data_IF_690317810602
#
_entry.id   IF_690317810602
#
_cell.length_a   1.000
_cell.length_b   1.000
_cell.length_c   1.000
_cell.angle_alpha   90.00
_cell.angle_beta   90.00
_cell.angle_gamma   90.00
#
_symmetry.space_group_name_H-M   'P 1'
#
loop_
_entity.id
_entity.type
_entity.pdbx_description
1 polymer ?
#
# COMPACT_ATOMS: atom_id res chain seq x y z
N UNK A 1 -8.00 29.72 10.47
CA UNK A 1 -9.42 29.07 10.36
C UNK A 1 -9.04 30.24 8.84
N UNK A 2 -9.62 29.62 7.85
CA UNK A 2 -10.07 28.24 6.94
C UNK A 2 -9.06 28.31 5.61
N UNK A 3 -8.24 26.52 5.46
CA UNK A 3 -8.23 26.54 3.77
C UNK A 3 -9.13 26.69 2.90
N UNK A 4 -8.91 27.44 2.45
CA UNK A 4 -9.69 27.24 0.41
C UNK A 4 -8.89 26.56 -0.06
N UNK A 5 -9.03 25.11 -0.67
CA UNK A 5 -8.27 24.20 -1.37
C UNK A 5 -9.31 24.53 -2.83
N UNK A 6 -8.46 24.99 -3.79
CA UNK A 6 -9.27 24.99 -5.05
C UNK A 6 -8.30 23.81 -5.83
N UNK A 7 -8.86 22.99 -5.96
CA UNK A 7 -8.91 21.84 -6.94
C UNK A 7 -8.39 22.52 -8.32
N UNK A 8 -6.74 22.90 -8.64
CA UNK A 8 -6.49 23.23 -9.98
C UNK A 8 -6.62 22.50 -10.76
N UNK A 9 -8.23 22.37 -11.84
CA UNK A 9 -8.55 21.65 -13.06
C UNK A 9 -7.39 21.60 -13.68
N UNK A 10 -7.44 20.33 -14.29
CA UNK A 10 -6.15 19.90 -15.79
C UNK A 10 -6.61 20.62 -16.93
N UNK A 11 -5.84 21.27 -17.28
CA UNK A 11 -6.04 22.11 -18.39
C UNK A 11 -4.50 21.55 -19.29
N UNK A 12 -4.48 21.02 -20.46
CA UNK A 12 -3.58 20.46 -21.35
C UNK A 12 -4.07 21.51 -22.44
N UNK A 13 -3.39 22.73 -22.19
CA UNK A 13 -3.45 23.68 -23.01
C UNK A 13 -2.12 24.61 -22.84
N UNK A 14 -0.59 23.48 -23.94
CA UNK A 14 0.24 23.76 -24.19
C UNK A 14 0.19 25.73 -25.40
N UNK A 15 -0.30 26.60 -25.09
CA UNK A 15 -0.15 27.32 -25.31
C UNK A 15 0.93 28.30 -24.72
N UNK A 16 2.08 27.93 -25.25
CA UNK A 16 3.59 28.29 -25.56
C UNK A 16 3.96 29.81 -25.62
N UNK A 17 3.71 30.57 -24.56
CA UNK A 17 3.73 32.26 -24.15
C UNK A 17 5.31 32.13 -24.69
N UNK A 18 6.10 32.37 -25.88
CA UNK A 18 6.97 32.95 -25.95
C UNK A 18 7.67 34.24 -25.76
N UNK A 19 8.19 34.14 -24.83
CA UNK A 19 8.88 35.33 -24.25
C UNK A 19 10.50 36.22 -25.35
N UNK A 20 10.05 36.42 -26.15
CA UNK A 20 10.91 37.25 -27.55
C UNK A 20 12.37 37.99 -27.36
N UNK A 21 12.08 38.17 -25.16
CA UNK A 21 13.18 38.48 -24.40
C UNK A 21 14.60 37.36 -24.25
N UNK A 22 13.80 36.55 -24.26
CA UNK A 22 15.05 35.20 -23.84
C UNK A 22 15.92 34.82 -25.07
N UNK A 23 17.41 34.67 -24.86
CA UNK A 23 17.94 33.52 -25.89
C UNK A 23 17.42 32.19 -26.00
N UNK A 24 18.04 31.48 -26.85
CA UNK A 24 17.41 30.40 -27.65
C UNK A 24 18.35 29.38 -26.52
N UNK A 25 19.15 29.72 -25.99
CA UNK A 25 20.04 28.71 -24.63
C UNK A 25 19.17 28.83 -23.40
N UNK A 26 18.48 30.06 -23.21
CA UNK A 26 17.71 30.37 -21.68
C UNK A 26 16.50 29.35 -21.86
N UNK A 27 16.15 29.36 -23.07
CA UNK A 27 14.96 28.50 -23.67
C UNK A 27 15.03 27.26 -23.06
N UNK A 28 15.97 26.46 -23.30
CA UNK A 28 16.40 25.39 -23.38
C UNK A 28 16.58 25.14 -21.67
N UNK A 29 17.47 26.06 -21.01
CA UNK A 29 17.59 25.86 -19.45
C UNK A 29 15.81 25.75 -18.63
N UNK A 30 15.30 26.58 -18.89
CA UNK A 30 14.31 26.83 -18.44
C UNK A 30 13.29 25.62 -18.44
N UNK A 31 13.27 24.75 -19.81
CA UNK A 31 12.48 24.02 -20.37
C UNK A 31 13.34 22.72 -19.34
N UNK A 32 14.28 22.76 -19.54
CA UNK A 32 14.61 21.50 -19.14
C UNK A 32 14.89 21.10 -17.21
N UNK A 33 14.86 22.61 -16.42
CA UNK A 33 14.69 22.66 -15.26
C UNK A 33 13.35 22.80 -14.69
N UNK A 34 12.03 22.91 -15.72
CA UNK A 34 10.74 22.79 -15.35
C UNK A 34 10.26 21.07 -15.86
N UNK A 35 11.41 20.52 -16.76
CA UNK A 35 10.97 19.19 -16.39
C UNK A 35 11.41 18.47 -15.60
N UNK A 36 12.28 18.88 -15.07
CA UNK A 36 13.31 18.35 -13.94
C UNK A 36 12.34 18.41 -12.80
N UNK A 37 12.08 19.45 -12.21
CA UNK A 37 11.33 20.40 -11.46
C UNK A 37 9.71 19.48 -11.41
N UNK A 38 9.42 18.94 -12.57
CA UNK A 38 7.99 18.09 -12.38
C UNK A 38 8.37 16.89 -12.53
N UNK A 39 9.55 16.09 -12.15
CA UNK A 39 9.90 14.49 -11.94
C UNK A 39 9.99 14.73 -10.40
N UNK A 40 10.66 15.96 -10.02
CA UNK A 40 10.72 15.85 -8.68
C UNK A 40 9.52 16.28 -7.75
N UNK A 41 8.37 16.14 -8.65
CA UNK A 41 6.96 16.42 -7.38
C UNK A 41 6.62 15.19 -7.64
N UNK A 42 6.36 13.95 -9.35
CA UNK A 42 6.00 13.06 -9.20
C UNK A 42 6.64 12.34 -8.13
N UNK A 43 8.10 12.44 -8.14
CA UNK A 43 8.63 11.49 -7.29
C UNK A 43 8.40 11.56 -5.66
N UNK A 44 8.60 13.07 -5.13
CA UNK A 44 8.08 13.49 -3.57
C UNK A 44 6.81 12.45 -3.38
N UNK A 45 5.88 13.10 -4.37
CA UNK A 45 4.20 12.04 -3.91
C UNK A 45 4.17 10.54 -3.92
N UNK A 46 5.20 9.86 -4.49
CA UNK A 46 6.18 8.40 -4.66
C UNK A 46 6.30 8.11 -3.10
N UNK A 47 7.49 8.77 -3.01
CA UNK A 47 8.06 8.98 -1.71
C UNK A 47 6.67 8.93 -0.34
N UNK A 48 6.35 10.27 -0.16
CA UNK A 48 5.15 10.50 0.85
C UNK A 48 4.07 8.89 0.56
N UNK A 49 3.57 8.40 -0.49
CA UNK A 49 2.80 7.25 -0.12
C UNK A 49 3.54 6.09 0.40
N UNK A 50 4.83 5.82 -0.06
CA UNK A 50 5.99 5.03 0.47
C UNK A 50 5.58 5.27 1.81
N UNK A 51 6.40 5.93 2.26
CA UNK A 51 6.02 6.50 3.96
C UNK A 51 5.00 6.35 5.05
N UNK A 52 3.71 7.01 3.87
CA UNK A 52 2.60 6.76 4.56
C UNK A 52 1.76 4.93 4.88
N UNK A 53 2.00 4.70 3.60
CA UNK A 53 1.54 2.55 4.08
C UNK A 53 2.74 2.43 5.00
N UNK A 54 4.12 2.64 4.95
CA UNK A 54 4.65 2.10 6.20
C UNK A 54 4.39 2.44 7.38
N UNK A 55 4.23 3.61 7.67
CA UNK A 55 3.29 4.05 9.05
C UNK A 55 2.51 3.62 9.47
N UNK A 56 0.97 2.85 7.96
CA UNK A 56 -0.07 2.04 8.53
C UNK A 56 0.65 0.62 8.83
N UNK A 57 1.39 -0.18 8.23
CA UNK A 57 1.87 -1.14 8.71
C UNK A 57 2.59 -1.17 9.77
N UNK A 58 3.38 -0.32 10.44
CA UNK A 58 3.33 -0.11 11.96
C UNK A 58 1.88 -0.25 12.59
N UNK A 59 1.19 0.56 12.38
CA UNK A 59 0.21 0.01 13.33
C UNK A 59 -1.18 -0.58 13.54
N UNK A 60 -0.96 -1.73 12.18
CA UNK A 60 -1.47 -2.72 12.06
C UNK A 60 -0.66 -4.13 12.05
N UNK A 61 0.28 -4.02 11.97
CA UNK A 61 1.09 -5.35 12.29
C UNK A 61 1.87 -5.56 13.66
N UNK A 62 0.94 -6.43 14.40
CA UNK A 62 1.10 -6.37 15.87
C UNK A 62 2.85 -6.52 16.43
N UNK A 63 3.75 -6.98 15.68
CA UNK A 63 4.82 -7.30 16.31
C UNK A 63 5.60 -5.61 15.75
N UNK A 64 5.16 -4.99 15.25
CA UNK A 64 5.72 -3.74 14.54
C UNK A 64 5.15 -2.66 15.54
N UNK A 65 3.63 -2.82 16.38
CA UNK A 65 3.50 -2.24 17.43
C UNK A 65 4.46 -1.87 18.58
N UNK A 66 4.51 -3.41 18.96
CA UNK A 66 4.88 -3.98 20.14
C UNK A 66 6.73 -3.22 20.04
N UNK A 67 7.13 -3.25 19.46
CA UNK A 67 8.58 -2.11 19.24
C UNK A 67 8.47 -0.38 18.72
N UNK A 68 7.21 -0.42 18.47
CA UNK A 68 7.07 0.98 18.72
C UNK A 68 7.94 2.17 19.34
N UNK A 69 8.00 1.77 20.38
CA UNK A 69 8.80 2.42 21.58
C UNK A 69 9.99 2.21 21.68
N UNK A 70 10.87 1.42 20.43
CA UNK A 70 12.20 0.97 20.86
C UNK A 70 12.88 1.93 19.60
N UNK A 71 13.86 2.61 19.32
CA UNK A 71 14.51 3.25 18.20
C UNK A 71 14.25 2.88 17.01
N UNK A 72 13.68 4.37 16.23
CA UNK A 72 13.33 4.57 15.07
C UNK A 72 13.59 2.75 14.39
N UNK A 73 12.68 1.92 13.88
CA UNK A 73 12.51 0.71 13.31
C UNK A 73 12.75 0.72 11.93
N UNK A 74 13.64 0.32 11.39
CA UNK A 74 14.28 0.16 9.87
C UNK A 74 12.94 -0.72 9.00
N UNK A 75 13.13 0.59 7.79
CA UNK A 75 11.78 -0.15 6.69
C UNK A 75 11.98 -1.38 6.65
N UNK A 76 13.28 -1.93 5.88
CA UNK A 76 13.32 -3.43 6.42
C UNK A 76 12.73 -4.46 7.00
N UNK A 77 12.84 -3.96 8.79
CA UNK A 77 12.35 -4.49 9.38
C UNK A 77 10.85 -4.52 9.20
N UNK A 78 10.38 -2.90 9.25
CA UNK A 78 8.91 -3.19 9.22
C UNK A 78 8.35 -3.80 7.92
N UNK A 79 9.13 -3.97 6.79
CA UNK A 79 8.65 -4.91 5.94
C UNK A 79 8.33 -6.81 6.25
N UNK A 80 9.67 -6.81 6.84
CA UNK A 80 10.03 -8.01 7.01
C UNK A 80 8.94 -8.17 7.97
N UNK A 81 8.04 -7.62 9.16
CA UNK A 81 7.54 -8.20 10.27
C UNK A 81 6.17 -7.96 9.56
N UNK A 82 5.80 -7.37 8.60
CA UNK A 82 4.65 -7.31 7.61
C UNK A 82 4.63 -9.00 7.26
N UNK A 83 5.41 -9.26 5.97
CA UNK A 83 5.49 -10.74 5.30
C UNK A 83 5.12 -11.91 6.53
N UNK A 84 5.68 -11.98 7.81
CA UNK A 84 5.73 -12.97 8.57
C UNK A 84 4.31 -12.51 9.10
N UNK A 85 3.81 -11.61 9.55
CA UNK A 85 2.33 -11.70 10.06
C UNK A 85 1.46 -12.12 8.50
N UNK A 86 1.36 -11.53 7.09
CA UNK A 86 0.36 -12.07 6.46
C UNK A 86 0.95 -13.76 6.31
N UNK A 87 1.82 -14.52 6.46
CA UNK A 87 1.68 -15.79 6.19
C UNK A 87 1.53 -16.69 7.07
N UNK A 88 1.21 -16.09 8.62
CA UNK A 88 0.95 -16.43 9.86
C UNK A 88 -1.21 -16.23 9.47
N UNK A 89 -0.96 -15.58 9.08
CA UNK A 89 -2.59 -15.57 8.57
C UNK A 89 -2.98 -16.55 7.67
N UNK A 90 -2.45 -16.36 6.49
CA UNK A 90 -2.51 -17.36 5.62
C UNK A 90 -2.39 -18.86 6.29
N UNK A 91 -1.40 -19.08 7.28
CA UNK A 91 -1.72 -20.48 8.00
C UNK A 91 -2.81 -20.91 8.70
N UNK A 92 -3.27 -20.17 9.74
CA UNK A 92 -4.41 -19.82 10.09
C UNK A 92 -5.48 -20.24 9.46
N UNK A 93 -5.90 -19.43 8.45
CA UNK A 93 -6.88 -19.71 7.71
C UNK A 93 -7.33 -21.07 6.86
N UNK A 94 -6.08 -21.32 6.55
CA UNK A 94 -6.32 -22.85 5.76
C UNK A 94 -6.25 -23.76 6.86
N UNK A 95 -5.75 -24.03 7.97
CA UNK A 95 -6.39 -24.58 9.25
C UNK A 95 -7.54 -24.99 9.87
N UNK A 96 -8.23 -23.57 9.42
CA UNK A 96 -9.97 -23.38 9.86
C UNK A 96 -10.39 -23.70 8.86
N UNK A 97 -10.10 -23.62 7.55
CA UNK A 97 -10.46 -24.23 6.25
C UNK A 97 -10.75 -25.78 6.29
N UNK A 98 -9.17 -26.18 6.60
CA UNK A 98 -9.57 -28.08 6.90
C UNK A 98 -10.26 -28.38 7.81
N UNK A 99 -10.10 -27.54 9.28
CA UNK A 99 -10.62 -28.20 10.11
C UNK A 99 -12.30 -28.02 10.36
N UNK A 100 -12.61 -27.36 9.49
CA UNK A 100 -14.31 -26.82 9.14
C UNK A 100 -14.72 -28.23 8.17
N UNK A 101 -13.58 -28.21 7.11
CA UNK A 101 -14.34 -29.54 5.97
C UNK A 101 -14.43 -30.81 6.40
N UNK A 102 -13.28 -30.79 7.51
CA UNK A 102 -13.05 -32.57 8.83
C UNK A 102 -14.48 -32.40 9.49
N UNK A 103 -14.72 -31.41 9.82
CA UNK A 103 -15.61 -31.61 10.80
C UNK A 103 -17.09 -31.53 9.80
N UNK A 104 -17.05 -30.74 8.78
CA UNK A 104 -18.44 -31.30 7.64
C UNK A 104 -18.44 -32.85 7.02
N UNK A 105 -17.16 -33.59 6.90
CA UNK A 105 -17.17 -34.95 6.92
C UNK A 105 -17.41 -36.06 7.69
N UNK A 106 -17.01 -35.46 8.95
CA UNK A 106 -17.07 -36.27 10.01
C UNK A 106 -18.91 -36.67 10.31
N UNK A 107 -19.50 -35.28 10.19
CA UNK A 107 -20.69 -35.27 10.23
C UNK A 107 -21.66 -35.94 9.50
N UNK A 108 -21.34 -35.25 7.92
CA UNK A 108 -21.42 -36.49 6.93
C UNK A 108 -21.36 -38.09 7.12
N UNK A 109 -20.05 -38.71 7.54
CA UNK A 109 -20.12 -39.91 7.28
C UNK A 109 -20.72 -40.56 8.69
N UNK A 110 -21.25 -39.91 10.05
CA UNK A 110 -21.68 -40.28 10.69
C UNK A 110 -22.99 -40.55 10.30
N UNK A 111 -23.60 -39.42 9.76
CA UNK A 111 -25.15 -39.39 8.87
C UNK A 111 -25.36 -40.96 7.72
N UNK A 112 -24.07 -40.33 7.07
CA UNK A 112 -24.53 -41.77 5.98
C UNK A 112 -24.66 -42.89 7.09
N UNK A 113 -23.87 -43.44 8.31
CA UNK A 113 -23.20 -44.57 8.78
C UNK A 113 -25.07 -44.93 9.50
N UNK A 114 -25.65 -43.66 10.66
CA UNK A 114 -26.57 -43.88 11.25
C UNK A 114 -27.82 -44.41 10.18
N UNK A 115 -27.60 -43.66 9.12
CA UNK A 115 -29.31 -43.97 7.85
C UNK A 115 -28.64 -45.30 7.88
N UNK A 116 -27.64 -45.78 7.13
CA UNK A 116 -27.42 -47.35 6.92
C UNK A 116 -27.17 -48.53 7.56
N UNK A 117 -27.11 -48.07 8.76
CA UNK A 117 -27.66 -48.96 9.80
C UNK A 117 -28.63 -49.31 10.36
N UNK A 118 -29.77 -48.18 10.94
CA UNK A 118 -30.60 -48.05 11.07
C UNK A 118 -31.90 -47.84 10.44
N UNK A 119 -31.98 -48.22 9.36
CA UNK A 119 -33.07 -47.98 8.19
C UNK A 119 -32.82 -49.41 7.55
#
# INVERSE_FOLDING_TARGET
MKRVNTYESGGDSDDEFIDSSLSPRDYEYEHVTNRKKRRGVIEKRRRDRINHCLMELRRLVPQAISKEGSTKLEKAEILQMTVDHLRSLQQINKGIITNFNHSKMIVFYLYSFFVHRFK
#
